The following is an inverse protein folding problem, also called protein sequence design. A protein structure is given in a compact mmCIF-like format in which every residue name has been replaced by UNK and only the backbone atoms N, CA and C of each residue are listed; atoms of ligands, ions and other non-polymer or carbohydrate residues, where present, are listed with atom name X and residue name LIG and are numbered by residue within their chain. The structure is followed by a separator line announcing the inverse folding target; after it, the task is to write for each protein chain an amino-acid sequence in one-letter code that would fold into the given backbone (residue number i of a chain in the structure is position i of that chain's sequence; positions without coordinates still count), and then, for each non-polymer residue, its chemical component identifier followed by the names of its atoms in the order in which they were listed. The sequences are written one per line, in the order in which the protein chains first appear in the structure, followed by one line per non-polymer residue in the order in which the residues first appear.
data_IF_662381799841
#
_entry.id   IF_662381799841
#
_cell.length_a   1.000
_cell.length_b   1.000
_cell.length_c   1.000
_cell.angle_alpha   90.00
_cell.angle_beta   90.00
_cell.angle_gamma   90.00
#
_symmetry.space_group_name_H-M   'P 1'
#
loop_
_entity.id
_entity.type
_entity.pdbx_description
1 polymer ?
#
# COMPACT_ATOMS: atom_id res chain seq x y z
N UNK A 1 -51.76 86.85 -4.76
CA UNK A 1 -52.24 86.71 -5.68
C UNK A 1 -50.86 85.58 -5.17
N UNK A 2 -50.81 84.84 -5.79
CA UNK A 2 -50.30 83.20 -5.32
C UNK A 2 -49.35 82.62 -4.34
N UNK A 3 -49.69 81.34 -3.64
CA UNK A 3 -49.69 80.08 -4.24
C UNK A 3 -48.44 79.92 -4.76
N UNK A 4 -47.52 79.01 -4.05
CA UNK A 4 -46.22 78.24 -4.44
C UNK A 4 -46.05 77.28 -3.35
N UNK A 5 -47.12 76.37 -3.04
CA UNK A 5 -46.64 75.32 -2.24
C UNK A 5 -45.23 74.57 -3.26
N UNK A 6 -43.85 74.68 -2.41
CA UNK A 6 -43.08 73.21 -2.52
C UNK A 6 -43.39 72.28 -2.23
N UNK A 7 -43.55 71.25 -3.38
CA UNK A 7 -43.61 70.17 -3.17
C UNK A 7 -42.29 69.41 -3.39
N UNK A 8 -41.76 68.53 -2.02
CA UNK A 8 -40.68 68.00 -1.43
C UNK A 8 -41.16 66.90 -2.29
N UNK A 9 -40.35 66.66 -3.35
CA UNK A 9 -39.89 65.06 -3.87
C UNK A 9 -39.26 64.77 -3.84
N UNK A 10 -39.81 63.73 -2.53
CA UNK A 10 -38.81 62.57 -2.05
C UNK A 10 -38.61 61.63 -3.21
N UNK A 11 -37.49 61.42 -3.50
CA UNK A 11 -36.45 60.42 -4.50
C UNK A 11 -36.70 59.20 -3.69
N UNK A 12 -37.86 58.38 -4.84
CA UNK A 12 -37.78 57.03 -4.14
C UNK A 12 -36.17 56.42 -4.81
N UNK A 13 -35.68 55.70 -4.06
CA UNK A 13 -34.52 55.11 -4.13
C UNK A 13 -35.04 53.55 -4.69
N UNK A 14 -34.72 53.15 -5.60
CA UNK A 14 -35.62 51.68 -6.31
C UNK A 14 -34.24 50.77 -6.26
N UNK A 15 -33.86 50.61 -4.64
CA UNK A 15 -32.61 49.41 -4.36
C UNK A 15 -33.39 48.35 -5.53
N UNK A 16 -32.57 47.83 -6.40
CA UNK A 16 -32.69 46.59 -7.40
C UNK A 16 -32.84 45.49 -6.48
N UNK A 17 -34.17 45.38 -6.51
CA UNK A 17 -33.92 43.21 -5.50
C UNK A 17 -33.56 42.26 -6.30
N UNK A 18 -32.08 41.68 -6.09
CA UNK A 18 -31.63 40.69 -6.88
C UNK A 18 -32.87 39.69 -6.08
N UNK A 19 -33.06 38.88 -7.67
CA UNK A 19 -34.55 37.93 -6.87
C UNK A 19 -33.52 36.64 -6.99
N UNK A 20 -33.53 36.51 -5.20
CA UNK A 20 -33.20 35.20 -4.83
C UNK A 20 -33.70 33.98 -5.56
N UNK A 21 -32.90 33.43 -6.79
CA UNK A 21 -33.86 32.31 -7.43
C UNK A 21 -33.36 31.43 -6.59
N UNK A 22 -34.04 31.14 -5.73
CA UNK A 22 -33.92 29.31 -4.49
C UNK A 22 -34.23 28.37 -5.71
N UNK A 23 -33.30 27.13 -5.22
CA UNK A 23 -33.66 26.15 -6.08
C UNK A 23 -34.73 25.46 -5.78
N UNK A 24 -35.13 24.94 -6.57
CA UNK A 24 -37.02 23.88 -6.65
C UNK A 24 -36.40 22.76 -5.52
N UNK A 25 -37.78 22.45 -5.00
CA UNK A 25 -37.72 21.25 -4.16
C UNK A 25 -37.64 19.72 -4.81
N UNK A 26 -38.20 20.08 -6.07
CA UNK A 26 -38.22 18.82 -6.96
C UNK A 26 -36.68 18.57 -7.40
N UNK A 27 -35.62 19.88 -7.76
CA UNK A 27 -34.57 19.85 -8.67
C UNK A 27 -33.65 18.85 -6.88
N UNK A 28 -33.50 19.28 -5.86
CA UNK A 28 -33.17 18.39 -5.24
C UNK A 28 -33.63 17.14 -4.90
N UNK A 29 -34.68 16.68 -5.20
CA UNK A 29 -35.03 15.58 -4.75
C UNK A 29 -34.64 14.99 -6.28
N UNK A 30 -34.33 14.84 -7.46
CA UNK A 30 -33.64 14.46 -8.67
C UNK A 30 -32.31 14.15 -8.18
N UNK A 31 -31.89 15.14 -8.20
CA UNK A 31 -30.47 14.92 -7.64
C UNK A 31 -30.12 13.85 -7.07
N UNK A 32 -30.36 13.62 -5.41
CA UNK A 32 -30.30 12.88 -4.54
C UNK A 32 -30.91 10.85 -5.33
N UNK A 33 -31.66 10.93 -5.87
CA UNK A 33 -32.29 10.10 -6.55
C UNK A 33 -31.55 9.40 -7.54
N UNK A 34 -30.88 10.31 -8.29
CA UNK A 34 -29.59 10.12 -9.73
C UNK A 34 -28.14 9.72 -9.05
N UNK A 35 -27.96 10.29 -7.67
CA UNK A 35 -26.66 10.09 -7.01
C UNK A 35 -26.79 9.00 -6.34
N UNK A 36 -28.30 8.50 -5.49
CA UNK A 36 -28.34 7.10 -4.92
C UNK A 36 -28.31 5.91 -6.22
N UNK A 37 -28.77 6.25 -6.88
CA UNK A 37 -28.69 4.95 -8.56
C UNK A 37 -27.38 5.00 -8.78
N UNK A 38 -26.03 5.76 -9.21
CA UNK A 38 -24.98 5.60 -9.22
C UNK A 38 -24.31 5.20 -8.30
N UNK A 39 -24.34 5.64 -6.84
CA UNK A 39 -23.58 4.58 -5.33
C UNK A 39 -24.00 3.80 -5.74
N UNK A 40 -25.43 2.68 -5.79
CA UNK A 40 -25.27 1.38 -5.21
C UNK A 40 -24.38 0.81 -6.46
N UNK A 41 -24.61 1.16 -8.18
CA UNK A 41 -24.10 0.33 -8.84
C UNK A 41 -22.67 0.73 -8.68
N UNK A 42 -21.98 1.64 -8.11
CA UNK A 42 -20.44 2.18 -7.93
C UNK A 42 -19.59 1.38 -7.15
N UNK A 43 -20.14 1.49 -5.69
CA UNK A 43 -19.61 0.79 -4.61
C UNK A 43 -19.04 -1.10 -4.49
N UNK A 44 -20.02 -1.48 -5.36
CA UNK A 44 -19.19 -3.44 -5.58
C UNK A 44 -17.98 -2.91 -6.17
N UNK A 45 -18.10 -2.34 -7.35
CA UNK A 45 -16.79 -2.08 -7.95
C UNK A 45 -15.47 -1.59 -7.71
N UNK A 46 -15.63 -0.59 -7.03
CA UNK A 46 -14.66 0.12 -6.06
C UNK A 46 -13.98 -1.19 -5.54
N UNK A 47 -14.52 -1.73 -4.07
CA UNK A 47 -14.28 -2.29 -3.30
C UNK A 47 -13.57 -3.83 -3.78
N UNK A 48 -13.52 -3.94 -5.16
CA UNK A 48 -13.08 -4.84 -6.16
C UNK A 48 -11.33 -4.33 -6.52
N UNK A 49 -11.73 -3.45 -7.08
CA UNK A 49 -10.35 -2.13 -7.60
C UNK A 49 -9.29 -1.87 -6.57
N UNK A 50 -9.97 -1.47 -4.98
CA UNK A 50 -9.11 -1.38 -4.00
C UNK A 50 -8.58 -2.68 -3.59
N UNK A 51 -8.87 -3.31 -3.90
CA UNK A 51 -8.33 -5.17 -3.26
C UNK A 51 -7.50 -5.56 -4.55
N UNK A 52 -7.75 -5.33 -5.67
CA UNK A 52 -6.70 -5.75 -6.74
C UNK A 52 -5.40 -4.80 -6.88
N UNK A 53 -5.98 -3.24 -6.18
CA UNK A 53 -4.44 -2.59 -5.91
C UNK A 53 -3.75 -3.24 -4.64
N UNK A 54 -4.49 -3.30 -3.81
CA UNK A 54 -3.76 -4.13 -2.54
C UNK A 54 -2.17 -5.29 -2.44
N UNK A 55 -3.51 -6.60 -3.40
CA UNK A 55 -2.93 -7.32 -4.06
C UNK A 55 -1.67 -7.19 -5.04
N UNK A 56 -1.49 -6.14 -5.85
CA UNK A 56 -0.87 -5.53 -6.81
C UNK A 56 0.55 -4.96 -6.07
N UNK A 57 0.32 -4.57 -4.85
CA UNK A 57 0.99 -3.64 -3.61
C UNK A 57 2.16 -5.18 -3.30
N UNK A 58 1.40 -6.09 -2.61
CA UNK A 58 2.17 -6.76 -2.37
C UNK A 58 2.96 -8.02 -3.35
N UNK A 59 2.62 -7.57 -4.40
CA UNK A 59 3.01 -8.42 -5.38
C UNK A 59 4.68 -7.48 -5.98
N UNK A 60 4.53 -6.34 -5.56
CA UNK A 60 5.53 -5.54 -5.61
C UNK A 60 6.94 -5.28 -4.76
N UNK A 61 6.43 -5.30 -3.62
CA UNK A 61 7.16 -6.26 -2.37
C UNK A 61 7.88 -7.18 -2.67
N UNK A 62 7.32 -8.37 -3.06
CA UNK A 62 7.74 -9.36 -4.04
C UNK A 62 8.84 -9.37 -4.97
N UNK A 63 8.83 -8.32 -5.37
CA UNK A 63 9.76 -7.78 -6.72
C UNK A 63 10.70 -7.23 -6.18
N UNK A 64 10.53 -6.34 -5.55
CA UNK A 64 11.50 -5.59 -4.71
C UNK A 64 12.53 -6.25 -3.69
N UNK A 65 11.42 -7.47 -2.68
CA UNK A 65 12.23 -8.14 -2.38
C UNK A 65 13.20 -9.05 -2.90
N UNK A 66 12.85 -10.07 -4.54
CA UNK A 66 13.77 -10.48 -5.18
C UNK A 66 15.19 -9.28 -5.52
N UNK A 67 15.07 -8.22 -6.20
CA UNK A 67 15.83 -7.65 -6.34
C UNK A 67 17.13 -7.40 -5.59
N UNK A 68 16.33 -6.91 -3.92
CA UNK A 68 17.09 -6.85 -2.83
C UNK A 68 18.39 -8.02 -2.43
N UNK A 69 17.61 -9.32 -2.70
CA UNK A 69 18.14 -10.59 -2.28
C UNK A 69 19.60 -10.45 -3.27
N UNK A 70 18.97 -10.35 -4.76
CA UNK A 70 19.76 -10.78 -5.52
C UNK A 70 21.21 -9.46 -5.17
N UNK A 71 21.03 -8.11 -5.17
CA UNK A 71 22.19 -7.25 -5.03
C UNK A 71 22.97 -7.35 -3.93
N UNK A 72 21.90 -8.10 -2.82
CA UNK A 72 22.98 -8.09 -1.92
C UNK A 72 23.87 -9.74 -1.63
N UNK A 73 23.27 -10.22 -3.17
CA UNK A 73 23.93 -11.71 -2.75
C UNK A 73 25.62 -11.32 -3.84
N UNK A 74 25.15 -10.83 -4.97
CA UNK A 74 26.19 -10.11 -5.86
C UNK A 74 27.31 -9.22 -4.78
N UNK A 75 26.84 -8.26 -3.98
CA UNK A 75 27.55 -7.66 -2.86
C UNK A 75 28.48 -8.97 -2.12
N UNK A 76 27.71 -9.62 -1.60
CA UNK A 76 28.34 -10.63 -0.46
C UNK A 76 29.12 -11.60 -1.10
N UNK A 77 28.88 -12.03 -2.83
CA UNK A 77 30.14 -12.84 -3.64
C UNK A 77 31.26 -11.96 -3.92
N UNK A 78 31.43 -10.36 -4.09
CA UNK A 78 32.16 -9.49 -4.38
C UNK A 78 33.34 -9.72 -2.90
N UNK A 79 32.40 -9.87 -1.76
CA UNK A 79 33.71 -9.54 -0.45
C UNK A 79 33.70 -10.70 0.12
N UNK A 80 33.02 -12.02 -0.73
CA UNK A 80 33.74 -13.29 -0.10
C UNK A 80 32.95 -13.54 0.80
N UNK A 81 31.39 -13.04 1.65
CA UNK A 81 30.83 -13.51 2.74
C UNK A 81 30.19 -14.67 1.95
N UNK A 82 30.03 -15.69 1.73
CA UNK A 82 29.29 -16.84 1.24
C UNK A 82 29.31 -17.98 1.76
N UNK A 83 29.29 -18.15 3.58
CA UNK A 83 29.39 -19.06 4.07
C UNK A 83 28.34 -18.69 4.93
N UNK A 84 27.92 -19.86 5.99
CA UNK A 84 26.81 -19.95 6.44
C UNK A 84 27.03 -18.65 7.57
N UNK A 85 25.67 -18.63 8.07
CA UNK A 85 25.71 -17.15 8.97
C UNK A 85 26.79 -17.46 10.58
N UNK A 86 27.10 -16.56 10.42
CA UNK A 86 28.12 -16.73 11.62
C UNK A 86 28.93 -15.10 11.98
N UNK A 87 30.13 -15.19 12.13
CA UNK A 87 30.73 -13.63 12.93
C UNK A 87 31.53 -13.55 11.43
N UNK A 88 31.30 -12.08 11.48
CA UNK A 88 31.94 -11.42 9.99
C UNK A 88 31.14 -11.91 8.58
N UNK A 89 30.02 -12.60 8.93
CA UNK A 89 29.19 -12.93 7.45
C UNK A 89 27.64 -11.82 7.62
N UNK A 90 28.94 -10.33 6.96
CA UNK A 90 27.71 -9.48 6.80
C UNK A 90 28.01 -8.86 5.49
N UNK A 91 27.39 -7.52 5.09
CA UNK A 91 28.01 -6.68 3.98
C UNK A 91 27.18 -5.22 5.15
N UNK A 92 27.90 -4.06 4.85
CA UNK A 92 27.32 -2.73 4.82
C UNK A 92 26.50 -2.50 3.54
N UNK A 93 25.36 -2.66 3.56
CA UNK A 93 24.30 -1.45 3.00
C UNK A 93 23.65 0.00 3.23
N UNK A 94 24.47 1.27 2.53
CA UNK A 94 23.85 2.17 3.40
C UNK A 94 24.07 2.78 5.00
N UNK A 95 25.54 1.99 5.24
CA UNK A 95 25.73 2.21 6.67
C UNK A 95 24.92 1.42 7.04
N UNK A 96 24.20 0.53 7.34
CA UNK A 96 23.31 -0.40 7.88
C UNK A 96 24.02 -1.89 7.70
N UNK A 97 24.14 -3.00 8.87
CA UNK A 97 24.76 -3.90 8.63
C UNK A 97 23.68 -4.75 8.13
N UNK A 98 23.58 -5.92 6.82
CA UNK A 98 23.26 -6.94 6.84
C UNK A 98 23.55 -8.35 7.06
N UNK A 99 23.23 -8.90 7.91
CA UNK A 99 23.73 -10.31 8.06
C UNK A 99 23.67 -11.20 6.80
N UNK A 100 23.91 -12.09 6.58
CA UNK A 100 23.88 -13.25 5.61
C UNK A 100 24.05 -14.87 5.62
N UNK A 101 23.42 -15.26 5.08
CA UNK A 101 23.52 -17.16 5.20
C UNK A 101 24.03 -17.72 3.77
N UNK A 102 24.82 -18.14 3.80
CA UNK A 102 25.50 -18.79 2.19
C UNK A 102 25.27 -17.21 1.11
N UNK A 103 25.76 -16.11 1.90
CA UNK A 103 25.61 -14.95 0.91
C UNK A 103 24.49 -14.58 0.83
N UNK A 104 23.15 -14.92 1.17
CA UNK A 104 21.92 -14.31 0.93
C UNK A 104 21.42 -13.79 2.00
N UNK A 105 20.84 -12.74 2.40
CA UNK A 105 20.71 -12.16 3.58
C UNK A 105 19.80 -13.09 4.18
N UNK A 106 20.01 -12.87 5.91
CA UNK A 106 19.07 -13.45 6.74
C UNK A 106 17.79 -12.98 6.73
N UNK A 107 16.77 -13.88 6.75
CA UNK A 107 15.35 -13.22 6.93
C UNK A 107 15.45 -12.00 7.82
N UNK A 108 15.62 -11.97 9.04
CA UNK A 108 15.79 -10.48 10.10
C UNK A 108 16.51 -9.33 9.12
N UNK A 109 17.39 -9.50 8.38
CA UNK A 109 17.54 -8.51 7.75
C UNK A 109 16.95 -8.02 6.32
N UNK A 110 16.15 -8.86 6.04
CA UNK A 110 15.02 -8.21 4.72
C UNK A 110 14.58 -7.33 5.10
N UNK A 111 13.93 -6.97 6.03
CA UNK A 111 13.47 -5.52 6.62
C UNK A 111 14.21 -4.09 6.06
N UNK A 112 15.61 -4.30 6.41
CA UNK A 112 16.86 -3.53 6.66
C UNK A 112 17.06 -2.99 4.40
N UNK A 113 16.39 -3.96 4.14
CA UNK A 113 17.06 -3.79 2.62
C UNK A 113 15.57 -3.58 1.74
N UNK A 114 14.64 -2.66 2.97
CA UNK A 114 13.18 -2.74 2.02
C UNK A 114 12.83 -1.53 2.84
N UNK A 115 12.04 -0.31 1.95
CA UNK A 115 11.70 0.73 2.42
C UNK A 115 10.06 0.71 1.73
N UNK A 116 9.12 0.10 3.10
CA UNK A 116 7.67 -0.14 3.07
C UNK A 116 7.20 0.71 3.73
N UNK A 117 6.31 1.41 3.38
CA UNK A 117 5.08 2.11 4.46
C UNK A 117 4.27 1.45 4.78
N UNK A 118 3.40 0.65 3.57
CA UNK A 118 1.85 0.30 4.52
C UNK A 118 2.68 -1.29 4.87
N UNK A 119 3.34 -1.77 5.17
CA UNK A 119 3.77 -3.00 5.75
C UNK A 119 4.49 -3.43 7.41
N UNK A 120 4.23 -4.15 8.05
CA UNK A 120 5.02 -4.57 9.46
C UNK A 120 5.16 -5.71 8.61
N UNK A 121 6.60 -6.26 9.28
CA UNK A 121 7.54 -7.16 9.64
C UNK A 121 7.00 -8.52 10.39
N UNK A 122 6.17 -9.56 10.96
CA UNK A 122 6.27 -10.35 11.56
C UNK A 122 7.28 -10.62 12.61
N UNK A 123 6.86 -10.36 13.72
CA UNK A 123 8.16 -11.14 14.66
C UNK A 123 8.20 -12.88 15.00
N UNK A 124 8.82 -13.11 15.72
CA UNK A 124 9.42 -14.47 16.04
C UNK A 124 8.90 -15.47 14.93
N UNK A 125 8.61 -17.09 15.25
CA UNK A 125 8.78 -17.68 13.67
C UNK A 125 8.69 -17.21 12.77
N UNK A 126 7.92 -15.98 12.26
CA UNK A 126 7.53 -15.49 10.95
C UNK A 126 8.56 -14.29 10.35
N UNK A 127 9.80 -14.12 11.20
CA UNK A 127 10.80 -13.03 10.22
C UNK A 127 10.84 -13.21 8.86
N UNK A 128 11.10 -11.98 8.40
CA UNK A 128 11.32 -12.12 6.67
C UNK A 128 9.67 -12.29 5.97
N UNK A 129 8.88 -12.30 6.85
CA UNK A 129 7.34 -12.14 7.15
C UNK A 129 6.68 -10.52 6.84
N UNK A 130 6.38 -9.73 5.70
CA UNK A 130 6.13 -8.79 5.82
C UNK A 130 4.47 -8.31 5.22
N UNK A 131 3.67 -7.65 6.26
CA UNK A 131 2.28 -8.07 5.83
C UNK A 131 1.72 -6.61 6.09
N UNK A 132 0.50 -6.50 5.33
CA UNK A 132 0.06 -5.40 4.39
C UNK A 132 -0.55 -4.47 5.65
N UNK A 133 -0.70 -3.58 6.23
CA UNK A 133 -1.16 -2.97 7.69
C UNK A 133 -2.71 -3.36 7.13
N UNK A 134 -3.62 -2.81 6.09
CA UNK A 134 -4.86 -3.54 5.85
C UNK A 134 -5.43 -4.46 5.93
N UNK A 135 -4.58 -5.55 6.17
CA UNK A 135 -4.85 -7.08 6.64
C UNK A 135 -5.77 -7.77 7.83
N UNK A 136 -7.13 -7.36 7.24
CA UNK A 136 -8.29 -8.17 8.02
C UNK A 136 -8.15 -9.49 9.20
N UNK A 137 -7.66 -10.87 7.78
CA UNK A 137 -7.75 -12.18 8.94
C UNK A 137 -5.62 -11.90 8.28
N UNK A 138 -5.02 -11.87 9.61
CA UNK A 138 -3.20 -11.95 9.55
C UNK A 138 -3.41 -13.43 9.22
N UNK A 139 -3.92 -13.88 7.84
CA UNK A 139 -3.19 -15.03 6.63
C UNK A 139 -2.80 -14.60 5.00
N UNK A 140 -3.48 -13.62 4.72
CA UNK A 140 -3.15 -12.83 3.49
C UNK A 140 -2.45 -11.53 3.30
N UNK A 141 -2.25 -11.05 2.79
CA UNK A 141 -1.10 -10.14 2.08
C UNK A 141 -0.20 -9.66 2.88
N UNK A 142 0.77 -11.11 2.34
CA UNK A 142 1.36 -11.16 3.00
C UNK A 142 2.90 -11.13 1.85
N UNK A 143 4.27 -10.75 1.78
CA UNK A 143 5.21 -10.96 1.08
C UNK A 143 6.11 -11.78 1.97
N UNK A 144 6.47 -13.10 1.70
CA UNK A 144 7.35 -13.77 2.49
C UNK A 144 9.15 -14.10 2.00
N UNK A 145 9.60 -13.18 2.39
CA UNK A 145 11.12 -14.21 2.44
C UNK A 145 11.97 -14.69 3.10
N UNK A 146 12.45 -16.18 2.88
CA UNK A 146 12.76 -17.42 3.28
C UNK A 146 14.31 -17.90 3.13
N UNK A 147 14.96 -17.48 3.58
CA UNK A 147 16.67 -18.19 3.28
C UNK A 147 16.81 -19.56 4.41
N UNK A 148 16.36 -20.44 3.92
CA UNK A 148 16.39 -21.61 5.10
C UNK A 148 18.07 -22.92 4.69
N UNK A 149 18.92 -21.97 3.62
CA UNK A 149 20.16 -22.34 3.54
C UNK A 149 20.78 -23.16 4.43
N UNK A 150 21.13 -24.38 3.65
CA UNK A 150 22.12 -25.06 4.94
C UNK A 150 23.50 -25.53 4.40
N UNK A 151 24.69 -26.13 5.02
CA UNK A 151 25.55 -26.82 4.71
C UNK A 151 25.60 -27.72 3.90
N UNK A 152 24.19 -28.74 4.03
CA UNK A 152 24.11 -29.53 2.83
C UNK A 152 23.59 -28.88 1.58
N UNK A 153 22.69 -28.09 1.70
CA UNK A 153 21.82 -27.46 0.66
C UNK A 153 22.89 -26.78 -0.28
N UNK A 154 24.17 -26.28 -0.25
CA UNK A 154 24.96 -25.68 -0.34
C UNK A 154 26.18 -26.58 -1.38
N UNK A 155 26.36 -27.34 -0.88
CA UNK A 155 27.15 -28.83 -1.39
C UNK A 155 27.01 -29.63 -2.42
N UNK A 156 25.37 -29.86 -2.37
CA UNK A 156 24.41 -30.40 -3.62
C UNK A 156 24.66 -29.95 -4.81
N UNK A 157 24.24 -28.41 -4.91
CA UNK A 157 23.96 -27.88 -6.15
C UNK A 157 24.37 -26.61 -6.81
N UNK A 158 25.40 -25.73 -5.38
CA UNK A 158 25.95 -24.63 -5.85
C UNK A 158 24.74 -24.04 -4.61
N UNK A 159 24.80 -22.73 -4.40
CA UNK A 159 24.17 -22.01 -3.01
C UNK A 159 22.92 -21.78 -3.83
N UNK A 160 21.85 -22.88 -2.71
CA UNK A 160 20.25 -22.13 -3.57
C UNK A 160 19.59 -20.86 -3.54
N UNK A 161 19.05 -20.61 -4.04
CA UNK A 161 17.88 -19.35 -3.94
C UNK A 161 17.28 -19.11 -2.94
N UNK A 162 17.17 -18.17 -1.89
CA UNK A 162 15.87 -18.38 -1.21
C UNK A 162 14.36 -18.02 -1.78
N UNK A 163 13.70 -18.49 -1.13
CA UNK A 163 12.44 -18.77 -1.28
C UNK A 163 11.50 -17.14 -1.23
N UNK A 164 11.20 -16.70 -1.97
CA UNK A 164 10.46 -15.34 -1.78
C UNK A 164 8.93 -15.73 -2.44
N UNK A 165 7.53 -15.60 -1.64
CA UNK A 165 6.51 -15.93 -2.45
C UNK A 165 5.81 -14.87 -1.60
N UNK A 166 4.11 -14.49 -2.31
CA UNK A 166 3.33 -13.57 -1.94
C UNK A 166 2.28 -14.72 -1.78
N UNK A 167 1.13 -14.30 -0.83
CA UNK A 167 0.06 -14.33 -0.42
C UNK A 167 -0.96 -13.20 -0.41
N UNK A 168 -1.56 -13.84 -1.43
CA UNK A 168 -2.64 -12.11 -1.44
C UNK A 168 -4.11 -12.53 -2.10
N UNK A 169 -4.54 -14.03 -1.88
CA UNK A 169 -5.64 -14.43 -1.49
C UNK A 169 -5.74 -15.19 -0.22
N UNK A 170 -6.82 -14.92 0.71
CA UNK A 170 -7.52 -16.01 1.88
C UNK A 170 -7.01 -17.08 1.56
N UNK A 171 -6.76 -18.11 2.23
CA UNK A 171 -7.09 -19.53 1.58
C UNK A 171 -8.00 -20.17 2.91
N UNK A 172 -9.22 -19.65 3.51
CA UNK A 172 -10.53 -19.63 3.39
C UNK A 172 -11.35 -19.03 2.90
N UNK A 173 -10.90 -18.40 1.86
CA UNK A 173 -12.18 -17.35 0.67
C UNK A 173 -13.33 -17.18 1.02
N UNK A 174 -13.64 -16.45 1.98
CA UNK A 174 -14.81 -16.06 2.78
C UNK A 174 -15.47 -14.84 1.92
N UNK A 175 -14.51 -14.00 1.39
CA UNK A 175 -14.90 -12.72 0.92
C UNK A 175 -14.26 -13.12 -0.62
N UNK A 176 -14.09 -13.81 -1.53
CA UNK A 176 -13.91 -13.74 -3.42
C UNK A 176 -13.16 -12.71 -3.19
N UNK A 177 -12.53 -11.52 -2.46
CA UNK A 177 -11.46 -10.36 -2.43
C UNK A 177 -9.77 -10.89 -2.77
N UNK A 178 -9.48 -9.86 -3.32
CA UNK A 178 -8.36 -10.22 -3.01
C UNK A 178 -7.79 -9.24 -2.06
N UNK A 179 -6.44 -9.49 -1.29
CA UNK A 179 -6.85 -8.14 -0.42
C UNK A 179 -7.01 -6.36 -0.12
#
# INVERSE_FOLDING_TARGET
MRLSTLRNTQQVNTQSVNKQQGFTLIELVVVIVILGILAVTAVPKFIDLTSDAKASVVEAVRGSMNSAADMTHAKALAAGKIKAAGTGQNISVDGVVINLNYGWPVNASMKDLLVLEDFTELTGTSVGTFEHTDATNGDHCRAIYNNTNTATSVAANGVTRPSITSIIVDPNNASGNAC
#
